data_IF_853937987000
#
_entry.id   IF_853937987000
#
_cell.length_a   1.000
_cell.length_b   1.000
_cell.length_c   1.000
_cell.angle_alpha   90.00
_cell.angle_beta   90.00
_cell.angle_gamma   90.00
#
_symmetry.space_group_name_H-M   'P 1'
#
loop_
_entity.id
_entity.type
_entity.pdbx_description
1 polymer ?
#
# COMPACT_ATOMS: atom_id res chain seq x y z
N UNK A 1 -38.29 -11.60 -9.93
CA UNK A 1 -38.28 -12.23 -8.89
C UNK A 1 -39.29 -13.28 -8.48
N UNK A 2 -40.42 -13.86 -8.75
CA UNK A 2 -41.53 -14.05 -9.03
C UNK A 2 -41.18 -15.56 -10.03
N UNK A 3 -40.81 -15.30 -11.00
CA UNK A 3 -40.56 -16.85 -11.85
C UNK A 3 -38.76 -16.99 -12.02
N UNK A 4 -37.86 -16.49 -10.98
CA UNK A 4 -36.55 -17.32 -11.07
C UNK A 4 -36.04 -18.32 -11.29
N UNK A 5 -36.86 -19.06 -10.01
CA UNK A 5 -36.75 -20.66 -10.12
C UNK A 5 -37.09 -21.40 -10.99
N UNK A 6 -38.20 -21.15 -12.04
CA UNK A 6 -38.42 -21.66 -13.39
C UNK A 6 -37.65 -21.23 -14.42
N UNK A 7 -37.07 -20.14 -14.46
CA UNK A 7 -36.26 -19.25 -15.64
C UNK A 7 -34.77 -19.33 -15.27
N UNK A 8 -34.30 -19.49 -14.27
CA UNK A 8 -32.37 -19.83 -14.29
C UNK A 8 -31.92 -21.31 -14.88
N UNK A 9 -33.04 -22.10 -13.98
CA UNK A 9 -32.97 -23.31 -14.54
C UNK A 9 -32.70 -23.73 -15.95
N UNK A 10 -33.72 -23.13 -16.12
CA UNK A 10 -33.89 -23.34 -17.69
C UNK A 10 -32.86 -22.61 -18.58
N UNK A 11 -32.73 -21.38 -18.15
CA UNK A 11 -31.27 -20.72 -19.14
C UNK A 11 -29.91 -21.26 -18.41
N UNK A 12 -29.64 -22.37 -17.72
CA UNK A 12 -28.31 -22.92 -17.24
C UNK A 12 -28.77 -24.32 -18.28
N UNK A 13 -29.84 -25.08 -18.34
CA UNK A 13 -29.76 -25.92 -18.82
C UNK A 13 -29.41 -25.50 -20.34
N UNK A 14 -29.82 -24.32 -21.25
CA UNK A 14 -29.66 -24.42 -22.40
C UNK A 14 -28.54 -23.53 -22.54
N UNK A 15 -27.10 -23.11 -21.52
CA UNK A 15 -25.86 -23.09 -21.49
C UNK A 15 -25.55 -24.07 -21.48
N UNK A 16 -25.63 -25.38 -20.76
CA UNK A 16 -24.77 -26.13 -20.72
C UNK A 16 -25.14 -26.56 -22.12
N UNK A 17 -26.34 -26.93 -22.48
CA UNK A 17 -26.36 -27.85 -23.71
C UNK A 17 -25.69 -26.97 -25.05
N UNK A 18 -25.72 -25.65 -25.39
CA UNK A 18 -24.55 -25.08 -26.06
C UNK A 18 -23.26 -25.15 -26.46
N UNK A 19 -22.92 -25.17 -24.48
CA UNK A 19 -21.74 -25.64 -24.16
C UNK A 19 -21.01 -26.82 -24.88
N UNK A 20 -21.77 -27.71 -24.51
CA UNK A 20 -21.63 -29.33 -24.89
C UNK A 20 -21.65 -29.71 -26.55
N UNK A 21 -22.71 -28.76 -27.40
CA UNK A 21 -22.89 -29.26 -28.58
C UNK A 21 -21.15 -28.41 -29.14
N UNK A 22 -20.82 -27.33 -28.38
CA UNK A 22 -19.11 -26.67 -28.80
C UNK A 22 -18.50 -28.04 -28.56
N UNK A 23 -18.20 -28.48 -27.42
CA UNK A 23 -17.65 -29.44 -26.64
C UNK A 23 -17.61 -30.87 -27.87
N UNK A 24 -18.74 -31.03 -28.22
CA UNK A 24 -18.75 -32.25 -29.27
C UNK A 24 -18.41 -32.00 -30.65
N UNK A 25 -19.12 -30.82 -31.10
CA UNK A 25 -18.90 -30.64 -32.60
C UNK A 25 -16.97 -30.05 -32.46
N UNK A 26 -16.11 -30.41 -31.70
CA UNK A 26 -14.71 -30.14 -31.32
C UNK A 26 -13.91 -31.78 -31.16
N UNK A 27 -14.93 -32.53 -31.15
CA UNK A 27 -14.62 -34.01 -30.76
C UNK A 27 -14.79 -34.51 -32.35
N UNK A 28 -15.69 -33.99 -33.46
CA UNK A 28 -15.99 -34.61 -34.61
C UNK A 28 -15.03 -33.71 -35.78
N UNK A 29 -14.71 -32.22 -35.90
CA UNK A 29 -13.85 -31.58 -36.27
C UNK A 29 -12.97 -30.90 -35.51
N UNK A 30 -11.81 -30.69 -35.40
CA UNK A 30 -10.83 -30.01 -34.86
C UNK A 30 -11.44 -28.16 -35.11
N UNK A 31 -11.89 -27.82 -34.33
CA UNK A 31 -12.40 -25.71 -34.47
C UNK A 31 -11.47 -25.78 -34.93
N UNK A 32 -12.05 -24.99 -36.53
CA UNK A 32 -10.85 -24.09 -36.98
C UNK A 32 -11.18 -22.22 -36.88
N UNK A 33 -10.40 -22.31 -35.83
CA UNK A 33 -11.03 -20.48 -35.30
C UNK A 33 -10.65 -19.10 -36.49
N UNK A 34 -10.68 -19.81 -37.47
CA UNK A 34 -10.53 -19.14 -38.98
C UNK A 34 -11.64 -18.74 -39.09
N UNK A 35 -13.06 -19.73 -38.96
CA UNK A 35 -14.41 -19.79 -40.04
C UNK A 35 -15.12 -19.08 -38.73
N UNK A 36 -16.39 -17.69 -39.16
CA UNK A 36 -17.19 -17.15 -38.61
C UNK A 36 -17.84 -18.30 -37.41
N UNK A 37 -18.31 -19.57 -38.08
CA UNK A 37 -19.32 -20.03 -37.67
C UNK A 37 -18.98 -20.57 -35.82
N UNK A 38 -18.19 -20.76 -35.97
CA UNK A 38 -17.10 -21.46 -34.88
C UNK A 38 -16.66 -20.79 -33.63
N UNK A 39 -16.14 -19.66 -33.67
CA UNK A 39 -16.22 -18.47 -32.92
C UNK A 39 -17.46 -18.25 -31.96
N UNK A 40 -18.52 -17.76 -32.90
CA UNK A 40 -19.91 -17.50 -32.68
C UNK A 40 -20.59 -18.22 -31.68
N UNK A 41 -20.77 -19.63 -31.84
CA UNK A 41 -21.03 -20.34 -30.74
C UNK A 41 -20.33 -20.22 -28.97
N UNK A 42 -18.60 -20.42 -29.09
CA UNK A 42 -18.25 -20.50 -28.06
C UNK A 42 -18.02 -19.26 -27.32
N UNK A 43 -18.13 -18.01 -28.03
CA UNK A 43 -17.61 -16.77 -27.64
C UNK A 43 -19.14 -15.91 -27.19
N UNK A 44 -19.91 -16.44 -28.27
CA UNK A 44 -21.58 -15.75 -27.96
C UNK A 44 -22.53 -16.34 -27.24
N UNK A 45 -22.31 -17.88 -27.15
CA UNK A 45 -23.18 -18.51 -26.13
C UNK A 45 -22.86 -17.74 -24.69
N UNK A 46 -21.58 -17.37 -24.05
CA UNK A 46 -21.41 -16.94 -22.94
C UNK A 46 -21.95 -15.81 -23.00
N UNK A 47 -21.54 -14.69 -23.71
CA UNK A 47 -22.23 -13.28 -24.17
C UNK A 47 -23.51 -13.46 -23.71
N UNK A 48 -24.33 -13.97 -24.61
CA UNK A 48 -25.68 -13.99 -24.52
C UNK A 48 -26.48 -14.41 -22.84
N UNK A 49 -26.07 -15.65 -22.81
CA UNK A 49 -26.39 -16.02 -21.18
C UNK A 49 -26.00 -15.00 -19.96
N UNK A 50 -24.94 -14.47 -20.09
CA UNK A 50 -24.31 -13.60 -19.09
C UNK A 50 -25.45 -12.74 -18.91
N UNK A 51 -25.55 -11.93 -20.51
CA UNK A 51 -26.74 -10.61 -20.78
C UNK A 51 -28.36 -11.11 -20.13
N UNK A 52 -28.54 -12.44 -20.88
CA UNK A 52 -29.85 -12.51 -19.75
C UNK A 52 -29.41 -12.75 -18.18
N UNK A 53 -28.18 -13.34 -17.59
CA UNK A 53 -28.40 -13.33 -16.32
C UNK A 53 -28.23 -11.67 -15.52
N UNK A 54 -28.07 -10.94 -15.86
CA UNK A 54 -27.31 -9.66 -15.62
C UNK A 54 -29.30 -9.48 -15.51
N UNK A 55 -30.00 -9.38 -16.22
CA UNK A 55 -31.59 -9.22 -16.22
C UNK A 55 -32.10 -9.99 -14.93
N UNK A 56 -31.68 -11.07 -14.69
CA UNK A 56 -32.16 -11.71 -13.87
C UNK A 56 -31.98 -11.98 -12.42
N UNK A 57 -30.75 -11.46 -12.57
CA UNK A 57 -30.07 -10.96 -11.21
C UNK A 57 -30.00 -9.91 -10.65
N UNK A 58 -30.37 -8.84 -11.09
CA UNK A 58 -30.55 -7.36 -10.96
C UNK A 58 -30.59 -7.01 -10.07
N UNK A 59 -31.48 -7.88 -8.91
CA UNK A 59 -31.99 -7.10 -7.64
C UNK A 59 -31.51 -7.96 -6.47
N UNK A 60 -30.26 -8.96 -6.82
CA UNK A 60 -29.93 -9.69 -5.90
C UNK A 60 -28.14 -9.07 -5.85
N UNK A 61 -28.49 -9.10 -4.85
CA UNK A 61 -26.89 -8.05 -3.86
C UNK A 61 -26.15 -9.21 -4.08
N UNK A 62 -24.60 -8.82 -5.10
CA UNK A 62 -23.66 -9.53 -5.85
C UNK A 62 -23.84 -10.15 -6.70
N UNK A 63 -25.88 -10.41 -6.97
CA UNK A 63 -25.76 -11.65 -7.87
C UNK A 63 -25.30 -11.70 -9.29
N UNK A 64 -24.63 -10.69 -9.84
CA UNK A 64 -23.81 -10.41 -10.92
C UNK A 64 -22.27 -11.22 -11.17
N UNK A 65 -21.94 -10.73 -9.88
CA UNK A 65 -20.46 -11.25 -9.95
C UNK A 65 -20.48 -12.46 -9.61
N UNK A 66 -21.47 -12.90 -8.58
CA UNK A 66 -21.29 -14.40 -8.32
C UNK A 66 -21.50 -14.85 -9.62
N UNK A 67 -22.25 -14.71 -10.90
CA UNK A 67 -22.71 -15.34 -11.79
C UNK A 67 -21.50 -14.99 -12.89
N UNK A 68 -20.55 -13.97 -12.82
CA UNK A 68 -19.27 -14.09 -13.49
C UNK A 68 -18.47 -14.92 -12.97
N UNK A 69 -18.21 -14.70 -11.94
CA UNK A 69 -16.85 -16.06 -10.97
C UNK A 69 -17.11 -17.27 -11.05
N UNK A 70 -19.28 -17.56 -10.74
CA UNK A 70 -19.03 -19.49 -11.22
C UNK A 70 -18.81 -19.30 -13.07
N UNK A 71 -19.23 -18.25 -13.80
CA UNK A 71 -18.62 -18.69 -15.13
C UNK A 71 -17.33 -19.07 -15.43
N UNK A 72 -16.47 -18.07 -14.64
CA UNK A 72 -15.16 -18.02 -15.12
C UNK A 72 -14.91 -19.39 -14.29
N UNK A 73 -14.86 -19.63 -13.23
CA UNK A 73 -14.69 -21.05 -12.51
C UNK A 73 -15.31 -22.31 -13.69
N UNK A 74 -16.28 -22.64 -14.20
CA UNK A 74 -16.71 -23.19 -14.91
C UNK A 74 -15.58 -23.51 -15.74
N UNK A 75 -15.24 -22.37 -17.11
CA UNK A 75 -14.57 -22.60 -18.21
C UNK A 75 -13.13 -22.75 -17.54
N UNK A 76 -12.75 -22.34 -16.34
CA UNK A 76 -11.25 -22.93 -16.46
C UNK A 76 -11.37 -24.57 -15.92
N UNK A 77 -12.35 -24.80 -15.00
CA UNK A 77 -12.48 -26.12 -14.71
C UNK A 77 -12.96 -27.40 -16.14
N UNK A 78 -13.67 -26.84 -17.30
CA UNK A 78 -13.87 -27.41 -18.57
C UNK A 78 -12.25 -27.49 -19.37
N UNK A 79 -12.23 -26.51 -19.70
CA UNK A 79 -10.57 -26.48 -19.79
C UNK A 79 -9.54 -27.25 -19.43
N UNK A 80 -9.72 -27.88 -17.98
CA UNK A 80 -8.80 -28.27 -17.35
C UNK A 80 -8.99 -29.82 -17.74
N UNK A 81 -10.20 -30.41 -17.63
CA UNK A 81 -11.25 -31.47 -17.98
C UNK A 81 -10.85 -31.84 -19.23
N UNK A 82 -11.13 -30.92 -20.52
CA UNK A 82 -10.68 -31.33 -21.45
C UNK A 82 -9.35 -31.60 -21.92
N UNK A 83 -8.09 -30.51 -21.05
CA UNK A 83 -7.02 -30.87 -21.35
C UNK A 83 -6.49 -32.13 -20.79
N UNK A 84 -6.86 -32.73 -19.64
CA UNK A 84 -6.44 -33.91 -18.95
C UNK A 84 -7.09 -35.47 -20.42
N UNK A 85 -7.72 -34.96 -20.62
CA UNK A 85 -8.14 -35.89 -22.78
C UNK A 85 -6.79 -36.60 -23.52
N UNK A 86 -5.77 -35.53 -23.44
CA UNK A 86 -4.37 -35.54 -23.86
C UNK A 86 -4.27 -35.24 -25.71
N UNK A 87 -5.35 -34.54 -26.07
CA UNK A 87 -5.85 -35.02 -27.68
C UNK A 87 -5.13 -33.63 -28.39
N UNK A 88 -3.88 -33.47 -28.98
CA UNK A 88 -3.89 -32.49 -29.69
C UNK A 88 -4.89 -31.32 -30.35
N UNK A 89 -5.92 -31.81 -30.84
CA UNK A 89 -6.97 -31.57 -31.84
C UNK A 89 -7.91 -30.25 -30.75
N UNK A 90 -8.12 -29.92 -29.51
CA UNK A 90 -8.53 -29.15 -28.45
C UNK A 90 -7.54 -27.66 -28.13
N UNK A 91 -6.47 -27.51 -28.35
CA UNK A 91 -5.84 -26.74 -28.19
C UNK A 91 -6.33 -25.23 -28.39
N UNK A 92 -7.04 -24.97 -29.58
CA UNK A 92 -7.59 -23.83 -29.90
C UNK A 92 -9.07 -23.77 -28.59
N UNK A 93 -9.57 -24.87 -28.57
CA UNK A 93 -10.68 -24.94 -27.19
C UNK A 93 -10.60 -24.71 -26.02
N UNK A 94 -9.34 -24.84 -25.43
CA UNK A 94 -8.77 -25.46 -24.32
C UNK A 94 -8.54 -23.58 -24.08
N UNK A 95 -7.60 -22.91 -25.40
CA UNK A 95 -7.09 -22.16 -25.32
C UNK A 95 -8.72 -20.69 -25.00
N UNK A 96 -9.49 -20.99 -25.77
CA UNK A 96 -10.64 -20.21 -25.76
C UNK A 96 -11.47 -19.96 -24.70
N UNK A 97 -11.61 -21.25 -23.86
CA UNK A 97 -12.32 -21.42 -22.46
C UNK A 97 -11.48 -20.69 -21.54
N UNK A 98 -9.79 -21.23 -21.74
CA UNK A 98 -8.88 -20.10 -20.33
C UNK A 98 -9.56 -18.75 -20.60
N UNK A 99 -9.30 -18.52 -22.25
CA UNK A 99 -9.63 -16.91 -22.01
C UNK A 99 -11.15 -16.49 -21.76
N UNK A 100 -12.04 -17.33 -21.64
CA UNK A 100 -13.26 -17.05 -21.30
C UNK A 100 -13.29 -17.13 -19.77
N UNK A 101 -12.79 -18.10 -18.93
CA UNK A 101 -12.74 -17.97 -17.81
C UNK A 101 -11.96 -17.01 -17.12
N UNK A 102 -10.83 -16.28 -17.68
CA UNK A 102 -10.09 -15.53 -17.09
C UNK A 102 -11.09 -14.29 -17.47
N UNK A 103 -11.38 -13.92 -18.49
CA UNK A 103 -12.25 -12.71 -18.52
C UNK A 103 -13.45 -12.37 -17.46
N UNK A 104 -14.60 -13.61 -17.35
CA UNK A 104 -15.31 -13.63 -16.55
C UNK A 104 -14.90 -13.52 -15.37
N UNK A 105 -13.68 -14.06 -14.72
CA UNK A 105 -13.17 -14.00 -13.08
C UNK A 105 -12.53 -12.21 -13.42
N UNK A 106 -12.31 -11.83 -14.28
CA UNK A 106 -11.70 -10.73 -13.92
C UNK A 106 -13.27 -9.28 -13.99
N UNK A 107 -14.20 -9.70 -14.57
CA UNK A 107 -15.64 -8.90 -14.87
C UNK A 107 -16.42 -9.44 -13.65
N UNK A 108 -15.78 -10.60 -12.55
CA UNK A 108 -16.95 -10.78 -11.60
C UNK A 108 -16.34 -9.35 -10.37
N UNK A 109 -14.33 -9.20 -10.42
CA UNK A 109 -14.56 -8.45 -9.68
C UNK A 109 -15.17 -6.85 -9.49
N UNK A 110 -15.30 -6.12 -10.66
CA UNK A 110 -15.89 -4.83 -10.47
C UNK A 110 -17.45 -4.55 -10.45
N UNK A 111 -17.61 -6.21 -10.52
CA UNK A 111 -19.17 -6.48 -10.47
C UNK A 111 -19.65 -6.75 -9.08
N UNK A 112 -18.49 -6.79 -8.12
CA UNK A 112 -18.82 -7.65 -6.72
C UNK A 112 -18.03 -6.56 -5.55
N UNK A 113 -17.29 -6.22 -6.39
CA UNK A 113 -16.02 -5.10 -5.21
C UNK A 113 -16.90 -3.32 -5.32
N UNK A 114 -16.52 -2.80 -4.61
CA UNK A 114 -16.43 -1.37 -5.14
C UNK A 114 -15.43 -1.30 -5.69
N UNK A 115 -15.87 0.64 -6.48
CA UNK A 115 -15.24 1.24 -7.42
C UNK A 115 -13.36 1.14 -7.05
N UNK A 116 -13.32 1.25 -5.93
CA UNK A 116 -11.56 1.68 -5.15
C UNK A 116 -10.82 0.12 -5.69
N UNK A 117 -11.54 -0.72 -4.96
CA UNK A 117 -11.12 -2.06 -4.35
C UNK A 117 -10.57 -2.67 -6.37
N UNK A 118 -11.70 -2.17 -6.80
CA UNK A 118 -12.05 -2.48 -8.53
C UNK A 118 -10.23 -1.50 -9.15
N UNK A 119 -10.08 -0.42 -9.40
CA UNK A 119 -8.82 0.28 -9.18
C UNK A 119 -8.02 0.27 -8.39
N UNK A 120 -7.93 -0.94 -7.19
CA UNK A 120 -6.59 -1.19 -7.05
C UNK A 120 -6.39 -3.00 -7.39
N UNK A 121 -7.20 -3.23 -7.75
CA UNK A 121 -6.79 -4.42 -8.44
C UNK A 121 -6.48 -4.22 -10.33
N UNK A 122 -6.70 -2.92 -10.53
CA UNK A 122 -6.22 -2.70 -11.62
C UNK A 122 -4.68 -2.45 -11.60
N UNK A 123 -4.59 -1.73 -10.37
CA UNK A 123 -3.10 -1.68 -10.15
C UNK A 123 -2.16 -3.40 -9.93
N UNK A 124 -2.51 -3.92 -9.22
CA UNK A 124 -2.14 -5.47 -9.12
C UNK A 124 -2.07 -6.45 -10.17
N UNK A 125 -3.26 -5.91 -11.12
CA UNK A 125 -2.89 -6.92 -12.84
C UNK A 125 -1.87 -6.13 -13.62
N UNK A 126 -1.73 -4.95 -13.75
CA UNK A 126 -0.50 -4.09 -13.89
C UNK A 126 0.75 -4.75 -13.05
N UNK A 127 0.89 -5.33 -11.80
CA UNK A 127 1.98 -5.44 -11.29
C UNK A 127 2.32 -7.25 -12.13
N UNK A 128 1.14 -8.08 -12.41
CA UNK A 128 1.20 -9.05 -13.19
C UNK A 128 1.76 -8.95 -14.91
N UNK A 129 1.36 -7.82 -15.10
CA UNK A 129 1.36 -7.56 -16.41
C UNK A 129 3.36 -7.05 -16.66
N UNK A 130 3.90 -6.34 -15.86
CA UNK A 130 5.34 -5.81 -15.53
C UNK A 130 6.11 -6.85 -15.73
N UNK A 131 5.43 -7.99 -14.24
CA UNK A 131 6.36 -9.15 -14.41
C UNK A 131 6.75 -10.22 -15.80
N UNK A 132 5.27 -10.21 -16.30
CA UNK A 132 5.07 -10.96 -17.92
C UNK A 132 5.99 -10.53 -18.54
N UNK A 133 5.82 -8.84 -19.24
CA UNK A 133 6.81 -7.98 -19.77
C UNK A 133 8.68 -8.12 -19.47
N UNK A 134 8.63 -8.42 -17.96
CA UNK A 134 10.91 -7.94 -17.99
C UNK A 134 10.65 -9.68 -17.31
N UNK A 135 9.81 -10.67 -17.38
CA UNK A 135 10.15 -12.04 -17.53
C UNK A 135 10.25 -12.46 -19.01
N UNK A 136 9.72 -12.08 -20.10
CA UNK A 136 9.75 -12.59 -21.28
C UNK A 136 10.31 -11.40 -22.00
N UNK A 137 10.80 -10.76 -21.70
CA UNK A 137 12.07 -9.30 -22.72
C UNK A 137 10.75 -8.66 -23.47
N UNK A 138 9.30 -8.41 -23.31
CA UNK A 138 8.30 -7.81 -24.18
C UNK A 138 8.01 -6.21 -23.65
N UNK A 139 8.79 -5.42 -24.17
CA UNK A 139 7.78 -4.11 -24.39
C UNK A 139 6.60 -3.82 -24.16
N UNK A 140 5.41 -4.55 -24.42
CA UNK A 140 4.22 -4.69 -25.18
C UNK A 140 3.53 -4.36 -23.35
N UNK A 141 3.34 -5.66 -22.88
CA UNK A 141 3.22 -6.10 -21.30
C UNK A 141 3.56 -5.08 -20.54
N UNK A 142 4.67 -4.92 -20.36
CA UNK A 142 5.64 -3.77 -19.39
C UNK A 142 5.34 -2.47 -19.57
N UNK A 143 5.23 -2.05 -20.50
CA UNK A 143 4.53 -0.29 -20.74
C UNK A 143 2.79 -0.36 -20.73
N UNK A 144 2.10 -0.99 -21.31
CA UNK A 144 0.63 -1.31 -20.66
C UNK A 144 0.32 -1.80 -19.30
N UNK A 145 1.76 -2.49 -18.71
CA UNK A 145 1.81 -2.31 -17.18
C UNK A 145 1.44 -0.87 -16.63
N UNK A 146 2.83 -0.50 -16.55
CA UNK A 146 2.86 1.01 -16.07
C UNK A 146 1.64 2.09 -16.01
N UNK A 147 1.38 1.72 -17.71
CA UNK A 147 0.68 2.80 -17.91
C UNK A 147 -1.15 2.53 -16.66
N UNK A 148 -1.24 1.49 -16.82
CA UNK A 148 -2.42 0.15 -15.86
C UNK A 148 -2.11 0.79 -14.26
N UNK A 149 -1.09 0.80 -13.91
CA UNK A 149 -0.65 1.10 -12.63
C UNK A 149 -0.97 2.41 -12.27
N UNK A 150 -0.54 3.40 -13.18
CA UNK A 150 -0.94 4.74 -13.16
C UNK A 150 -2.37 5.18 -13.28
N UNK A 151 -2.98 4.40 -14.11
CA UNK A 151 -4.55 4.56 -14.41
C UNK A 151 -5.13 4.18 -13.39
N UNK A 152 -5.07 2.96 -12.71
CA UNK A 152 -5.67 2.31 -11.44
C UNK A 152 -5.16 3.08 -10.19
N UNK A 153 -4.21 4.01 -10.09
CA UNK A 153 -4.08 4.57 -9.12
C UNK A 153 -4.83 6.05 -8.98
N UNK A 154 -4.89 6.41 -10.07
CA UNK A 154 -5.58 7.77 -10.41
C UNK A 154 -7.58 7.51 -10.39
N UNK A 155 -7.92 6.33 -10.65
CA UNK A 155 -9.07 5.85 -11.02
C UNK A 155 -9.19 5.81 -9.48
N UNK A 156 -8.55 5.25 -8.52
CA UNK A 156 -8.74 4.94 -6.76
C UNK A 156 -9.02 6.52 -6.16
N UNK A 157 -8.23 7.59 -6.44
CA UNK A 157 -8.76 8.78 -5.87
C UNK A 157 -9.86 8.87 -6.64
N UNK A 158 -10.80 8.89 -7.53
CA UNK A 158 -11.96 9.31 -8.07
C UNK A 158 -12.55 8.56 -7.49
N UNK A 159 -12.67 7.61 -7.22
CA UNK A 159 -13.75 6.78 -6.89
C UNK A 159 -14.27 7.31 -5.68
N UNK A 160 -15.46 7.42 -5.42
CA UNK A 160 -16.34 8.12 -3.68
C UNK A 160 -15.28 6.74 -2.70
N UNK A 161 -15.52 7.08 -2.29
CA UNK A 161 -15.00 6.76 -0.29
C UNK A 161 -16.71 5.96 -0.16
N UNK A 162 -16.33 4.62 0.29
CA UNK A 162 -17.55 3.92 0.51
C UNK A 162 -17.47 4.18 2.27
N UNK A 163 -18.60 4.82 2.95
CA UNK A 163 -18.84 5.13 4.11
C UNK A 163 -20.02 3.79 4.50
N UNK A 164 -19.33 2.76 4.56
CA UNK A 164 -19.84 1.56 5.34
C UNK A 164 -19.55 1.33 6.86
N UNK A 165 -20.10 1.37 7.81
CA UNK A 165 -19.40 1.42 9.29
C UNK A 165 -18.75 0.38 9.45
N UNK A 166 -17.32 0.02 8.78
CA UNK A 166 -16.58 -0.88 9.19
C UNK A 166 -15.43 -0.23 10.03
N UNK A 167 -14.84 -1.84 10.62
CA UNK A 167 -13.58 -1.69 11.87
C UNK A 167 -12.63 -1.43 10.91
N UNK A 168 -11.84 0.11 11.91
CA UNK A 168 -10.65 0.68 11.20
C UNK A 168 -9.68 -0.59 10.53
N UNK A 169 -8.94 0.06 9.69
CA UNK A 169 -7.75 -1.12 8.98
C UNK A 169 -8.25 -2.18 8.17
N UNK A 170 -9.73 -2.43 8.23
CA UNK A 170 -10.29 -3.66 8.13
C UNK A 170 -11.79 -2.93 6.81
N UNK A 171 -11.29 -1.93 6.28
CA UNK A 171 -12.18 -1.46 5.15
C UNK A 171 -11.76 -1.75 3.82
N UNK A 172 -12.84 -1.61 2.84
CA UNK A 172 -12.63 -1.89 1.65
C UNK A 172 -11.53 -0.40 0.72
N UNK A 173 -11.66 0.02 1.70
CA UNK A 173 -10.56 1.55 1.20
C UNK A 173 -8.76 1.08 1.63
N UNK A 174 -8.79 0.85 2.81
CA UNK A 174 -7.57 0.34 3.16
C UNK A 174 -7.10 -0.74 2.74
N UNK A 175 -7.93 -2.15 2.51
CA UNK A 175 -7.65 -3.12 2.06
C UNK A 175 -7.30 -2.73 0.53
N UNK A 176 -8.18 -2.04 -0.50
CA UNK A 176 -7.19 -1.45 -1.78
C UNK A 176 -5.70 -0.47 -1.41
N UNK A 177 -6.13 0.38 -0.75
CA UNK A 177 -4.44 1.01 -0.55
C UNK A 177 -3.64 -0.32 -0.38
N UNK A 178 -4.15 -0.99 0.57
CA UNK A 178 -2.77 -2.33 0.77
C UNK A 178 -2.64 -2.90 -0.31
N UNK A 179 -3.75 -3.26 -1.35
CA UNK A 179 -3.37 -4.08 -2.60
C UNK A 179 -2.73 -3.00 -3.48
N UNK A 180 -2.61 -1.84 -3.54
CA UNK A 180 -1.64 -0.86 -4.28
C UNK A 180 -0.16 -0.83 -4.19
N UNK A 181 0.16 -0.64 -2.50
CA UNK A 181 1.39 -0.86 -1.96
C UNK A 181 2.09 -2.08 -2.37
N UNK A 182 1.65 -3.51 -1.91
CA UNK A 182 1.93 -4.79 -2.41
C UNK A 182 2.21 -4.27 -3.91
N UNK A 183 1.48 -4.35 -4.80
CA UNK A 183 1.79 -4.24 -6.16
C UNK A 183 3.10 -2.92 -6.58
N UNK A 184 2.72 -2.30 -6.31
CA UNK A 184 4.21 -1.09 -6.81
C UNK A 184 5.22 -1.63 -5.96
N UNK A 185 5.41 -2.33 -4.55
CA UNK A 185 6.29 -2.57 -3.82
C UNK A 185 6.72 -4.03 -4.80
N UNK A 186 6.23 -4.46 -5.11
CA UNK A 186 6.21 -5.58 -5.80
C UNK A 186 7.10 -5.47 -7.11
N UNK A 187 6.63 -4.19 -7.73
CA UNK A 187 7.07 -3.62 -9.54
C UNK A 187 8.49 -3.37 -9.33
N UNK A 188 8.78 -2.46 -8.29
CA UNK A 188 9.80 -1.80 -8.11
C UNK A 188 11.38 -3.06 -7.37
N UNK A 189 10.90 -3.70 -7.00
CA UNK A 189 11.86 -5.02 -5.88
C UNK A 189 11.89 -6.03 -7.09
N UNK A 190 11.16 -6.61 -7.53
CA UNK A 190 11.54 -7.11 -8.99
C UNK A 190 11.94 -6.35 -10.53
N UNK A 191 12.13 -5.04 -10.38
CA UNK A 191 12.42 -4.27 -11.42
C UNK A 191 14.17 -4.30 -11.33
N UNK A 192 14.07 -4.23 -9.73
CA UNK A 192 15.52 -4.00 -9.33
C UNK A 192 16.28 -5.50 -9.24
N UNK A 193 15.77 -6.59 -8.86
CA UNK A 193 16.28 -7.78 -8.96
C UNK A 193 16.78 -8.29 -10.62
N UNK A 194 15.77 -7.67 -11.62
CA UNK A 194 16.14 -8.53 -13.18
C UNK A 194 16.44 -6.51 -14.16
N UNK A 195 17.38 -6.23 -13.23
CA UNK A 195 17.85 -5.25 -14.01
C UNK A 195 18.30 -4.98 -15.32
N UNK A 196 19.24 -6.11 -15.59
CA UNK A 196 19.42 -6.41 -16.82
C UNK A 196 18.84 -6.77 -18.06
N UNK A 197 17.50 -6.97 -17.92
CA UNK A 197 16.13 -6.94 -18.78
C UNK A 197 14.93 -5.98 -19.14
N UNK A 198 16.04 -4.39 -18.43
CA UNK A 198 15.04 -3.42 -18.71
C UNK A 198 16.03 -2.95 -19.89
N UNK A 199 15.54 -1.83 -20.14
CA UNK A 199 16.31 -0.47 -21.14
C UNK A 199 16.91 0.28 -19.95
N UNK A 200 17.99 0.65 -21.01
CA UNK A 200 19.39 1.78 -19.80
C UNK A 200 18.21 2.87 -19.07
N UNK A 201 17.68 3.28 -19.85
CA UNK A 201 16.21 4.25 -19.44
C UNK A 201 15.74 4.01 -18.38
N UNK A 202 14.77 2.78 -18.30
CA UNK A 202 14.14 2.35 -17.73
C UNK A 202 14.47 1.80 -15.92
N UNK A 203 15.67 1.65 -16.27
CA UNK A 203 16.85 0.53 -15.16
C UNK A 203 16.61 1.62 -13.82
N UNK A 204 16.42 2.70 -13.59
CA UNK A 204 16.66 3.34 -12.16
C UNK A 204 15.10 4.02 -12.02
N UNK A 205 14.58 4.36 -13.30
CA UNK A 205 13.24 5.13 -13.12
C UNK A 205 12.24 4.31 -12.12
N UNK A 206 12.06 2.96 -12.79
CA UNK A 206 10.71 2.49 -12.44
C UNK A 206 10.94 1.52 -11.18
N UNK A 207 12.44 1.18 -10.97
CA UNK A 207 12.29 0.75 -9.71
C UNK A 207 12.19 1.39 -8.33
N UNK A 208 13.09 3.12 -8.64
CA UNK A 208 12.65 4.11 -7.81
C UNK A 208 11.11 4.48 -7.77
N UNK A 209 10.49 4.90 -8.48
CA UNK A 209 9.36 5.46 -9.04
C UNK A 209 8.08 4.74 -8.08
N UNK A 210 8.20 3.01 -8.54
CA UNK A 210 7.30 2.12 -7.77
C UNK A 210 7.33 2.32 -6.40
N UNK A 211 8.59 2.19 -6.02
CA UNK A 211 8.68 1.89 -4.37
C UNK A 211 8.61 2.96 -3.40
N UNK A 212 9.22 4.67 -4.58
CA UNK A 212 8.34 6.00 -3.68
C UNK A 212 6.76 5.79 -3.60
N UNK A 213 5.77 4.94 -4.50
CA UNK A 213 4.74 5.22 -4.82
C UNK A 213 4.12 4.37 -3.95
N UNK A 214 4.72 2.96 -3.67
CA UNK A 214 4.34 2.19 -2.73
C UNK A 214 5.02 2.55 -1.02
N UNK A 215 5.62 3.62 -0.83
CA UNK A 215 5.72 4.54 0.42
C UNK A 215 5.02 4.71 0.53
N UNK A 216 4.65 6.14 -0.22
CA UNK A 216 3.58 7.29 -0.64
C UNK A 216 2.35 6.79 -0.02
N UNK A 217 1.85 6.04 -0.64
CA UNK A 217 0.58 5.35 -0.58
C UNK A 217 0.69 4.63 0.71
N UNK A 218 1.81 3.45 1.52
CA UNK A 218 1.06 3.21 3.15
C UNK A 218 1.26 4.28 3.93
N UNK A 219 2.31 5.82 3.39
CA UNK A 219 2.12 6.76 4.64
C UNK A 219 0.13 7.22 4.58
N UNK A 220 0.14 8.37 3.05
CA UNK A 220 -1.22 8.72 2.87
C UNK A 220 -2.00 7.97 3.48
N UNK A 221 -2.20 6.78 2.85
CA UNK A 221 -3.76 5.83 3.07
C UNK A 221 -4.05 5.78 4.73
N UNK A 222 -2.31 5.66 5.62
CA UNK A 222 -2.37 4.95 6.94
C UNK A 222 -2.95 6.38 7.66
N UNK A 223 -2.69 7.25 7.16
CA UNK A 223 -2.86 9.26 8.04
C UNK A 223 -4.14 9.00 7.61
N UNK A 224 -4.68 9.04 6.87
CA UNK A 224 -6.10 8.70 5.88
C UNK A 224 -6.88 8.32 6.51
N UNK A 225 -6.73 7.17 6.96
CA UNK A 225 -7.44 6.15 7.73
C UNK A 225 -7.55 6.25 9.60
N UNK A 226 -6.37 7.31 10.00
CA UNK A 226 -6.77 7.58 11.04
C UNK A 226 -7.44 8.67 11.49
N UNK A 227 -7.18 9.44 10.46
CA UNK A 227 -8.11 10.84 10.54
C UNK A 227 -9.73 10.41 10.68
N UNK A 228 -10.05 9.35 9.40
CA UNK A 228 -11.54 9.29 9.14
C UNK A 228 -12.22 8.44 10.87
N UNK A 229 -11.19 7.39 10.88
CA UNK A 229 -11.95 6.47 11.98
C UNK A 229 -11.61 7.27 13.38
N UNK A 230 -10.59 7.80 14.05
CA UNK A 230 -9.86 8.22 15.59
C UNK A 230 -9.51 9.66 15.74
N UNK A 231 -10.90 10.18 15.29
CA UNK A 231 -11.26 12.15 15.81
C UNK A 231 -10.65 11.78 16.93
N UNK A 232 -10.49 11.45 17.88
CA UNK A 232 -10.51 11.98 18.93
C UNK A 232 -8.97 11.15 19.62
N UNK A 233 -8.50 10.18 18.68
CA UNK A 233 -6.86 10.41 19.05
C UNK A 233 -6.22 10.33 18.37
N UNK A 234 -6.36 10.99 16.77
CA UNK A 234 -5.23 11.58 15.80
C UNK A 234 -4.39 11.59 16.07
N UNK A 235 -3.78 12.80 17.02
CA UNK A 235 -2.46 13.16 16.73
C UNK A 235 -1.55 12.64 16.79
N UNK A 236 -1.72 11.57 18.30
CA UNK A 236 -0.74 10.76 18.59
C UNK A 236 -0.66 9.30 18.09
N UNK A 237 -2.04 8.79 17.69
CA UNK A 237 -1.65 7.94 16.53
C UNK A 237 -0.80 8.25 15.49
N UNK A 238 -1.27 9.23 14.75
CA UNK A 238 -0.31 9.80 13.30
C UNK A 238 0.76 9.45 13.76
N UNK A 239 1.66 9.82 14.83
CA UNK A 239 2.73 10.16 15.09
C UNK A 239 3.09 8.38 15.41
N UNK A 240 2.20 7.74 16.09
CA UNK A 240 3.19 6.22 16.29
C UNK A 240 2.91 5.59 15.10
N UNK A 241 2.25 5.90 13.83
CA UNK A 241 2.01 5.63 12.88
C UNK A 241 3.52 5.65 11.68
N UNK A 242 3.81 7.24 12.18
CA UNK A 242 5.07 7.75 11.08
C UNK A 242 6.29 6.86 12.11
N UNK A 243 6.44 7.09 12.76
CA UNK A 243 7.27 6.02 14.14
C UNK A 243 7.57 4.54 13.70
N UNK A 244 6.59 3.84 13.56
CA UNK A 244 6.35 2.34 13.11
C UNK A 244 6.88 2.25 11.74
N UNK A 245 6.39 3.46 10.71
CA UNK A 245 6.91 3.19 9.42
C UNK A 245 8.18 3.62 9.39
N UNK A 246 8.51 4.60 10.29
CA UNK A 246 10.43 4.79 9.94
C UNK A 246 11.26 3.54 10.68
N UNK A 247 10.61 2.77 11.37
CA UNK A 247 11.49 1.63 11.74
C UNK A 247 11.12 0.51 10.80
N UNK A 248 10.43 0.09 10.73
CA UNK A 248 9.61 -0.83 9.46
C UNK A 248 10.65 -0.47 7.92
N UNK A 249 10.66 0.80 7.63
CA UNK A 249 11.30 0.95 6.63
C UNK A 249 13.07 0.89 6.50
N UNK A 250 13.84 1.57 7.75
CA UNK A 250 14.50 1.00 8.32
C UNK A 250 15.60 -0.06 8.16
N UNK A 251 14.55 -1.34 8.91
CA UNK A 251 14.69 -2.19 8.90
C UNK A 251 14.46 -2.97 7.58
N UNK A 252 13.79 -2.78 7.03
CA UNK A 252 13.65 -3.50 5.47
C UNK A 252 14.64 -2.83 4.29
N UNK A 253 15.38 -1.96 4.68
CA UNK A 253 16.29 -1.18 3.86
C UNK A 253 17.86 -1.81 4.28
N UNK A 254 18.39 -1.74 5.46
CA UNK A 254 18.97 -3.26 6.14
C UNK A 254 18.80 -4.35 5.53
N UNK A 255 17.68 -5.03 5.60
CA UNK A 255 17.56 -6.21 5.21
C UNK A 255 17.64 -6.52 3.28
N UNK A 256 17.11 -5.36 2.89
CA UNK A 256 17.02 -5.58 1.24
C UNK A 256 17.98 -4.93 0.77
N UNK A 257 19.13 -4.36 1.54
CA UNK A 257 20.57 -3.20 1.50
C UNK A 257 19.69 -2.69 0.47
N UNK A 258 18.46 -1.96 0.57
CA UNK A 258 18.55 -0.98 -0.50
C UNK A 258 18.07 0.61 0.02
N UNK A 259 19.18 1.23 -0.64
CA UNK A 259 19.49 3.01 -0.09
C UNK A 259 17.71 3.87 -0.33
N UNK A 260 17.55 3.46 -1.26
CA UNK A 260 16.41 4.23 -1.04
C UNK A 260 15.14 4.26 -0.05
N UNK A 261 14.92 2.85 0.47
CA UNK A 261 14.48 2.83 1.38
C UNK A 261 14.94 3.08 2.68
N UNK A 262 15.98 3.71 2.63
CA UNK A 262 16.39 4.75 4.00
C UNK A 262 16.45 6.13 3.46
N UNK A 263 16.34 6.48 2.96
CA UNK A 263 16.16 7.84 2.28
C UNK A 263 14.92 7.78 2.31
N UNK A 264 13.52 6.91 2.16
CA UNK A 264 12.54 7.16 2.48
C UNK A 264 12.04 7.01 3.99
N UNK A 265 12.85 6.27 4.89
CA UNK A 265 12.74 6.34 6.50
C UNK A 265 13.25 7.87 6.85
N UNK A 266 14.23 8.32 6.43
CA UNK A 266 14.89 9.43 6.45
C UNK A 266 14.06 10.72 6.20
N UNK A 267 12.97 11.00 5.42
CA UNK A 267 11.99 11.63 4.90
C UNK A 267 11.23 11.47 5.94
N UNK A 268 10.46 9.96 5.83
CA UNK A 268 8.92 9.75 6.80
C UNK A 268 9.56 10.37 8.13
N UNK A 269 10.75 10.50 8.73
CA UNK A 269 10.95 10.87 10.19
C UNK A 269 11.06 11.85 10.13
N UNK A 270 11.98 12.83 9.40
CA UNK A 270 11.95 14.36 9.06
C UNK A 270 10.36 14.70 9.13
N UNK A 271 9.25 14.00 8.42
CA UNK A 271 8.12 14.86 8.39
C UNK A 271 7.15 14.42 9.40
N UNK A 272 7.50 14.04 10.61
CA UNK A 272 6.77 14.04 11.71
C UNK A 272 6.93 14.90 12.32
N UNK A 273 7.58 15.81 12.40
CA UNK A 273 8.23 17.30 12.95
C UNK A 273 7.15 18.29 12.49
N UNK A 274 6.96 18.67 11.44
CA UNK A 274 6.13 19.28 10.23
C UNK A 274 4.61 19.01 10.58
N UNK A 275 4.11 17.70 10.80
CA UNK A 275 2.97 17.07 11.39
C UNK A 275 2.55 17.65 13.00
N UNK A 276 3.79 17.75 13.59
CA UNK A 276 3.01 18.31 14.92
C UNK A 276 2.66 19.93 14.67
N UNK A 277 2.30 20.72 13.95
CA UNK A 277 1.61 21.49 13.60
C UNK A 277 -0.10 21.50 13.68
N UNK A 278 -0.51 20.57 13.30
CA UNK A 278 -2.00 19.80 13.59
C UNK A 278 -2.16 19.87 14.75
N UNK A 279 -0.88 19.08 15.93
CA UNK A 279 -1.38 19.17 17.11
C UNK A 279 -1.34 19.83 18.11
N UNK A 280 -1.15 21.60 17.48
CA UNK A 280 -1.42 22.92 18.15
C UNK A 280 -2.97 23.20 18.22
N UNK A 281 -3.57 22.32 17.56
CA UNK A 281 -4.96 22.51 17.76
C UNK A 281 -5.69 22.14 18.79
N UNK A 282 -5.03 20.72 19.06
CA UNK A 282 -5.53 20.08 20.23
C UNK A 282 -5.96 20.26 22.03
N UNK A 283 -7.47 19.95 22.18
CA UNK A 283 -7.95 20.51 23.25
C UNK A 283 -6.92 19.51 24.38
N UNK A 284 -6.36 20.47 25.90
CA UNK A 284 -5.38 20.06 26.93
C UNK A 284 -6.65 19.53 27.83
N UNK A 285 -7.42 18.66 27.72
CA UNK A 285 -8.37 18.82 28.72
C UNK A 285 -8.27 17.41 30.09
N UNK A 286 -7.57 16.07 29.43
CA UNK A 286 -7.57 15.16 30.40
C UNK A 286 -6.65 15.02 31.56
N UNK A 287 -5.55 15.24 31.50
CA UNK A 287 -5.13 14.88 32.41
C UNK A 287 -3.33 15.18 32.21
N UNK A 288 -2.42 15.43 33.31
CA UNK A 288 -0.86 15.61 33.25
C UNK A 288 -0.64 14.76 32.49
N UNK A 289 0.20 14.97 31.62
CA UNK A 289 1.03 13.78 30.80
C UNK A 289 0.25 12.67 30.07
N UNK A 290 -0.74 12.81 30.29
CA UNK A 290 -2.32 11.32 29.12
C UNK A 290 -2.58 12.63 28.27
N UNK A 291 -2.65 13.93 28.23
CA UNK A 291 -3.47 13.87 27.15
C UNK A 291 -2.87 14.17 25.89
N UNK A 292 -4.10 14.11 24.98
CA UNK A 292 -3.19 13.84 23.30
C UNK A 292 -2.12 14.63 23.08
N UNK A 293 -2.14 15.83 23.21
CA UNK A 293 -1.09 16.85 22.75
C UNK A 293 0.37 16.10 23.51
N UNK A 294 0.63 16.40 24.62
CA UNK A 294 1.56 15.84 25.25
C UNK A 294 1.98 14.66 24.40
N UNK A 295 1.31 13.56 24.81
CA UNK A 295 1.54 12.31 24.21
C UNK A 295 2.62 12.32 22.81
N UNK A 296 1.70 12.90 22.45
CA UNK A 296 2.32 13.28 20.54
C UNK A 296 3.39 13.68 20.06
N UNK A 297 3.47 14.95 21.44
CA UNK A 297 4.95 15.57 21.14
C UNK A 297 5.93 14.83 21.56
N UNK A 298 5.98 13.95 22.82
CA UNK A 298 6.68 13.53 23.64
C UNK A 298 7.12 11.88 22.56
N UNK A 299 6.02 11.54 22.32
CA UNK A 299 6.64 10.70 21.03
C UNK A 299 7.67 11.06 20.30
N UNK A 300 7.51 12.10 19.33
CA UNK A 300 8.34 12.74 18.67
C UNK A 300 9.88 12.97 19.13
N UNK A 301 9.82 13.98 20.30
CA UNK A 301 10.67 14.33 21.30
C UNK A 301 11.92 13.19 21.53
N UNK A 302 11.14 12.05 22.09
CA UNK A 302 12.13 10.64 22.61
C UNK A 302 12.61 9.94 20.99
N UNK A 303 11.75 9.75 20.11
CA UNK A 303 12.12 9.47 19.24
C UNK A 303 12.80 10.21 18.83
N UNK A 304 12.81 11.09 18.38
CA UNK A 304 14.23 11.96 17.75
C UNK A 304 15.52 11.97 18.45
N UNK A 305 15.45 11.68 19.93
CA UNK A 305 16.53 11.91 21.09
C UNK A 305 17.64 10.35 20.47
N UNK A 306 16.16 9.18 20.21
CA UNK A 306 17.20 7.95 20.05
C UNK A 306 17.29 7.48 18.01
N UNK A 307 16.51 8.50 16.95
CA UNK A 307 17.25 8.25 15.87
C UNK A 307 18.08 9.48 15.53
N UNK A 308 19.00 10.73 16.46
CA UNK A 308 19.97 11.23 16.18
C UNK A 308 21.63 10.36 16.45
N UNK A 309 21.30 9.48 17.49
CA UNK A 309 22.15 8.59 17.19
C UNK A 309 22.48 7.79 16.49
N UNK A 310 21.02 7.19 15.94
CA UNK A 310 21.50 6.21 14.32
C UNK A 310 21.55 6.61 13.45
N UNK A 311 21.55 8.26 13.04
CA UNK A 311 21.36 9.12 12.09
C UNK A 311 23.03 9.22 11.76
N UNK A 312 23.62 9.41 13.13
CA UNK A 312 24.87 9.79 13.07
C UNK A 312 25.99 8.22 12.53
N UNK A 313 26.20 7.67 13.26
CA UNK A 313 26.45 6.03 12.79
C UNK A 313 26.06 5.53 11.50
N UNK A 314 24.87 5.88 10.87
CA UNK A 314 24.48 5.52 9.57
C UNK A 314 25.34 5.95 8.47
N UNK A 315 25.24 7.16 8.44
CA UNK A 315 25.83 8.13 8.01
C UNK A 315 27.94 8.15 7.76
N UNK A 316 28.09 7.98 9.39
CA UNK A 316 29.77 8.04 9.44
C UNK A 316 29.93 6.46 8.78
N UNK A 317 29.37 5.28 8.88
CA UNK A 317 29.85 4.19 8.32
C UNK A 317 30.00 4.00 6.74
N UNK A 318 29.27 5.56 6.27
CA UNK A 318 29.58 4.96 4.96
C UNK A 318 30.71 6.32 4.24
N UNK A 319 31.79 5.93 5.09
CA UNK A 319 33.15 6.94 4.95
C UNK A 319 33.90 6.67 3.35
N UNK A 320 33.58 7.37 2.38
CA UNK A 320 34.35 7.52 0.97
C UNK A 320 33.93 8.48 0.09
N UNK A 321 33.28 9.53 0.85
CA UNK A 321 32.57 10.93 -0.07
C UNK A 321 33.15 12.16 0.58
N UNK A 322 33.29 12.85 -0.20
CA UNK A 322 33.76 14.27 -0.57
C UNK A 322 33.56 15.43 1.24
N UNK A 323 34.54 16.33 1.56
CA UNK A 323 34.31 17.09 2.57
C UNK A 323 32.91 17.38 2.44
N UNK A 324 32.39 18.30 1.26
CA UNK A 324 31.05 18.87 1.71
C UNK A 324 30.12 18.26 2.17
N UNK A 325 30.18 16.52 1.75
CA UNK A 325 28.88 15.84 1.96
C UNK A 325 28.88 15.49 3.53
N UNK A 326 30.20 15.65 4.14
CA UNK A 326 30.68 15.73 5.89
C UNK A 326 29.94 16.73 6.57
N UNK A 327 29.44 17.43 6.24
CA UNK A 327 29.05 18.69 6.61
C UNK A 327 27.47 18.72 6.54
N UNK A 328 26.90 17.99 5.52
CA UNK A 328 25.26 17.85 5.71
C UNK A 328 24.82 16.57 6.39
N UNK A 329 25.94 15.47 6.25
CA UNK A 329 25.46 14.21 7.73
C UNK A 329 25.54 14.78 8.64
N UNK A 330 26.51 15.76 9.42
CA UNK A 330 26.67 16.25 10.80
C UNK A 330 25.38 16.74 10.85
N UNK A 331 24.98 17.49 9.93
CA UNK A 331 23.71 18.04 9.97
C UNK A 331 22.67 17.68 10.32
N UNK A 332 22.28 16.63 9.62
CA UNK A 332 20.91 15.64 9.95
C UNK A 332 20.71 15.08 11.52
N UNK A 333 21.97 14.55 11.75
CA UNK A 333 21.95 13.95 13.72
C UNK A 333 21.99 14.94 14.75
N UNK A 334 22.49 15.99 14.39
CA UNK A 334 22.08 17.53 15.26
C UNK A 334 21.00 18.15 14.85
N UNK A 335 20.00 18.00 13.46
CA UNK A 335 18.66 18.55 13.81
C UNK A 335 17.87 17.55 14.40
N UNK A 336 17.71 16.29 14.70
CA UNK A 336 17.25 15.19 15.27
C UNK A 336 17.21 15.57 16.97
N UNK A 337 18.53 15.87 16.80
CA UNK A 337 19.02 16.24 18.44
C UNK A 337 18.44 17.48 18.93
N UNK A 338 18.56 18.60 18.25
CA UNK A 338 18.18 20.17 18.65
C UNK A 338 16.19 19.56 18.89
N UNK A 339 15.79 18.88 17.59
CA UNK A 339 14.31 18.91 17.18
C UNK A 339 13.41 18.21 18.52
N UNK A 340 14.39 16.81 18.72
CA UNK A 340 14.36 15.83 19.98
C UNK A 340 13.41 16.59 21.39
N UNK A 341 14.44 17.61 21.25
CA UNK A 341 15.22 18.19 23.06
C UNK A 341 14.55 19.50 22.97
N UNK A 342 13.89 20.58 22.08
CA UNK A 342 13.02 21.37 21.43
C UNK A 342 11.76 20.92 21.73
N UNK A 343 11.13 19.58 20.92
CA UNK A 343 9.85 19.12 21.05
C UNK A 343 9.68 18.75 22.32
N UNK A 344 10.45 17.92 23.68
CA UNK A 344 10.10 17.70 24.51
C UNK A 344 10.12 18.41 25.33
N UNK A 345 11.37 19.22 25.66
CA UNK A 345 10.67 20.56 26.68
C UNK A 345 9.54 21.51 26.41
N UNK A 346 9.15 21.48 25.13
CA UNK A 346 7.57 22.74 24.94
C UNK A 346 6.66 21.69 25.26
N UNK A 347 6.65 20.11 24.99
CA UNK A 347 6.29 19.25 25.38
C UNK A 347 5.39 19.62 27.00
N UNK A 348 6.60 19.41 27.87
CA UNK A 348 6.24 19.49 29.38
C UNK A 348 6.53 21.01 29.21
N UNK A 349 6.18 21.61 29.03
CA UNK A 349 6.33 23.57 29.37
C UNK A 349 5.15 23.59 29.36
N UNK A 350 4.25 23.12 28.21
CA UNK A 350 2.61 23.21 28.06
C UNK A 350 1.97 22.98 28.94
N UNK A 351 2.48 21.55 29.31
CA UNK A 351 1.62 20.71 30.29
C UNK A 351 1.90 21.15 31.91
N UNK A 352 3.18 21.23 31.91
CA UNK A 352 3.50 22.06 33.67
C UNK A 352 2.30 23.39 34.03
N UNK A 353 2.70 24.38 32.52
CA UNK A 353 1.77 25.65 32.62
C UNK A 353 0.74 25.52 32.68
N UNK A 354 -0.39 24.20 32.71
CA UNK A 354 -1.56 24.12 32.56
C UNK A 354 -2.08 23.76 33.91
N UNK A 355 -1.40 22.55 34.08
CA UNK A 355 -1.65 21.65 35.17
C UNK A 355 -1.30 22.09 36.45
N UNK A 356 -0.06 22.72 36.52
CA UNK A 356 0.91 22.81 37.91
C UNK A 356 1.18 24.77 37.66
N UNK A 357 0.21 25.63 37.59
CA UNK A 357 0.76 26.97 37.48
C UNK A 357 1.51 27.61 38.80
N UNK A 358 0.64 27.20 39.86
CA UNK A 358 1.26 28.04 41.33
C UNK A 358 3.07 27.79 41.34
N UNK A 359 3.49 26.55 41.18
CA UNK A 359 4.97 26.32 41.36
C UNK A 359 5.77 25.96 40.15
N UNK A 360 5.54 26.58 39.03
CA UNK A 360 5.60 26.27 37.40
C UNK A 360 7.08 26.17 37.35
N UNK A 361 7.42 27.56 38.32
CA UNK A 361 9.36 27.57 37.54
C UNK A 361 9.92 26.52 38.51
N UNK A 362 9.47 26.07 39.47
CA UNK A 362 10.05 24.67 40.00
C UNK A 362 10.24 23.76 39.28
N UNK A 363 9.04 23.53 38.47
CA UNK A 363 9.22 21.82 38.29
C UNK A 363 9.56 21.88 36.79
N UNK A 364 9.69 23.56 36.00
CA UNK A 364 10.48 23.45 34.90
C UNK A 364 11.76 23.56 35.07
N UNK A 365 12.44 23.77 35.84
CA UNK A 365 13.74 23.45 36.37
C UNK A 365 14.38 22.24 36.33
N UNK A 366 13.26 21.71 37.87
CA UNK A 366 13.76 20.45 37.58
C UNK A 366 13.70 19.00 36.53
N UNK A 367 12.41 19.77 35.51
CA UNK A 367 12.46 19.04 34.47
C UNK A 367 13.44 19.49 33.03
N UNK A 368 14.56 20.67 33.44
CA UNK A 368 15.32 20.65 32.71
C UNK A 368 16.63 20.54 33.05
N UNK A 369 17.17 20.66 34.48
CA UNK A 369 17.97 19.71 34.83
C UNK A 369 18.37 17.99 35.19
N UNK A 370 16.81 17.58 35.14
CA UNK A 370 16.65 16.04 35.02
C UNK A 370 17.42 15.90 33.40
N UNK A 371 16.51 16.51 32.42
CA UNK A 371 16.55 16.45 31.05
C UNK A 371 18.17 16.54 30.91
N UNK A 372 18.78 17.40 31.31
CA UNK A 372 20.42 17.59 31.14
C UNK A 372 21.15 16.77 31.75
N UNK A 373 20.51 15.84 32.98
CA UNK A 373 21.51 15.25 33.77
C UNK A 373 21.79 13.85 32.60
N UNK A 374 20.42 13.57 31.81
CA UNK A 374 19.31 12.73 30.87
C UNK A 374 21.19 12.36 29.80
N UNK A 375 20.53 13.97 29.22
CA UNK A 375 21.77 14.13 28.17
C UNK A 375 22.69 14.17 28.32
N UNK A 376 23.54 14.42 29.52
CA UNK A 376 25.40 14.28 29.80
C UNK A 376 24.96 12.69 30.31
N UNK A 377 24.84 12.45 30.59
CA UNK A 377 24.54 10.62 30.83
C UNK A 377 24.85 9.67 29.32
N UNK A 378 23.87 10.41 28.94
CA UNK A 378 23.72 9.64 27.45
C UNK A 378 25.14 9.98 26.30
N UNK A 379 25.91 10.84 26.99
CA UNK A 379 27.25 11.96 25.97
C UNK A 379 28.02 11.48 26.53
N UNK A 380 28.36 11.19 28.12
CA UNK A 380 29.00 10.23 28.95
C UNK A 380 29.14 8.73 27.81
N UNK A 381 28.19 8.06 28.00
CA UNK A 381 28.09 6.63 27.45
C UNK A 381 28.15 6.49 26.36
N UNK A 382 27.78 6.97 25.15
CA UNK A 382 28.21 6.86 23.77
C UNK A 382 29.54 7.65 23.42
N UNK A 383 30.42 8.67 24.68
CA UNK A 383 31.12 9.47 23.39
C UNK A 383 30.81 10.51 22.96
N UNK A 384 29.41 10.93 23.25
CA UNK A 384 29.37 11.56 22.33
C UNK A 384 29.05 12.96 22.24
N UNK A 385 29.86 14.44 21.90
CA UNK A 385 30.09 15.83 22.51
C UNK A 385 29.15 16.49 22.06
N UNK A 386 28.37 16.42 20.73
CA UNK A 386 26.93 16.78 20.74
C UNK A 386 25.92 16.95 21.57
N UNK A 387 25.40 15.61 22.49
CA UNK A 387 25.06 15.44 23.75
C UNK A 387 25.03 16.20 24.95
N UNK A 388 26.88 16.36 25.05
CA UNK A 388 27.26 17.06 26.25
C UNK A 388 26.37 18.75 26.43
N UNK A 389 27.02 19.15 24.76
CA UNK A 389 26.71 20.79 24.30
C UNK A 389 25.18 20.78 24.74
N UNK A 390 24.24 20.14 24.11
CA UNK A 390 23.18 20.27 24.27
C UNK A 390 22.36 20.05 25.61
N UNK A 391 22.74 19.37 26.81
CA UNK A 391 23.06 19.23 28.01
C UNK A 391 23.18 20.72 28.67
N UNK A 392 24.50 21.04 28.28
CA UNK A 392 24.85 22.79 28.70
C UNK A 392 23.75 23.65 27.87
N UNK A 393 22.91 23.54 27.04
CA UNK A 393 21.94 24.57 26.46
C UNK A 393 20.69 24.14 27.05
N UNK A 394 20.45 23.38 27.63
CA UNK A 394 19.11 23.09 28.32
C UNK A 394 19.23 23.37 29.97
N UNK A 395 20.07 23.83 30.66
CA UNK A 395 20.51 24.78 31.86
C UNK A 395 20.64 25.88 31.76
N UNK A 396 20.88 26.14 30.54
CA UNK A 396 21.08 27.80 30.11
C UNK A 396 20.18 28.15 29.48
#
# INVERSE_FOLDING_TARGET
>A
PQFFASVEPFLIAHFLLYVVIAVLFAFKQPPKLKGINDGTIIFGTPIVVFSLQAALVKDIEYGLAYSALALGVFYVALAYLIKKLHRPFFKDLIESFIALGVGFGTLAIPLGFDGRVTSAMWVAEASALVWVGIRQSRLFPRFSGYALAVLGSLAFFVEPEVNKNVLAFLNADFIGVLIIVMATAFMGLYARHHKDRLLRIEMPWVSHLMMLAAVSWWVLGGLHEIEKHFRGSMYYLQQFWMLATTVVLVFSANKLAYPLLMRCALVVNVLMWPLLLHVTGAPINDAMFFNERFIALAVVGLFYLVMSPFWSKYFDGQHQADGEAKGLKAWVSRYFLVAGIVTWLFAMVLDIHKFIPAEQLFWIELMMASTATVLLWLGHRQQWRDFKWAALVVVF
#
